data_IF_330084124239
#
_entry.id   IF_330084124239
#
_cell.length_a   1.000
_cell.length_b   1.000
_cell.length_c   1.000
_cell.angle_alpha   90.00
_cell.angle_beta   90.00
_cell.angle_gamma   90.00
#
_symmetry.space_group_name_H-M   'P 1'
#
loop_
_entity.id
_entity.type
_entity.pdbx_description
1 polymer ?
#
# COMPACT_ATOMS: atom_id res chain seq x y z
N UNK A 1 -29.33 -0.09 -81.39
CA UNK A 1 -29.74 0.57 -80.76
C UNK A 1 -28.90 1.16 -79.74
N UNK A 2 -29.29 2.38 -79.39
CA UNK A 2 -27.23 3.16 -79.00
C UNK A 2 -27.72 3.48 -76.96
N UNK A 3 -26.85 2.99 -76.61
CA UNK A 3 -26.12 3.99 -75.49
C UNK A 3 -26.17 3.47 -74.44
N UNK A 4 -25.87 3.33 -73.03
CA UNK A 4 -25.26 4.19 -72.55
C UNK A 4 -24.62 3.85 -71.26
N UNK A 5 -23.73 4.62 -70.82
CA UNK A 5 -21.99 4.09 -70.21
C UNK A 5 -22.67 4.45 -68.29
N UNK A 6 -21.93 3.80 -67.73
CA UNK A 6 -22.05 4.09 -66.23
C UNK A 6 -20.88 3.74 -65.69
N UNK A 7 -19.67 3.92 -66.00
CA UNK A 7 -18.30 4.00 -64.88
C UNK A 7 -19.28 4.73 -63.52
N UNK A 8 -18.71 4.26 -62.58
CA UNK A 8 -18.70 4.86 -60.96
C UNK A 8 -17.42 3.90 -59.78
N UNK A 9 -17.14 4.64 -59.56
CA UNK A 9 -15.84 4.77 -59.08
C UNK A 9 -15.62 3.86 -57.35
N UNK A 10 -14.24 3.27 -58.05
CA UNK A 10 -13.56 2.78 -56.97
C UNK A 10 -13.67 4.15 -55.41
N UNK A 11 -14.35 3.67 -54.73
CA UNK A 11 -13.84 5.10 -53.89
C UNK A 11 -12.75 4.06 -52.18
N UNK A 12 -11.98 5.03 -52.39
CA UNK A 12 -10.97 4.74 -51.12
C UNK A 12 -11.99 4.74 -49.85
N UNK A 13 -11.29 4.60 -48.65
CA UNK A 13 -11.60 4.33 -47.10
C UNK A 13 -11.15 5.75 -47.15
N UNK A 14 -12.21 6.12 -45.87
CA UNK A 14 -11.28 6.00 -44.83
C UNK A 14 -12.32 6.08 -43.85
N UNK A 15 -12.61 5.32 -42.52
CA UNK A 15 -11.84 5.36 -41.20
C UNK A 15 -11.77 4.60 -40.00
N UNK A 16 -11.10 3.76 -39.52
CA UNK A 16 -10.24 4.14 -38.82
C UNK A 16 -11.15 3.83 -37.37
N UNK A 17 -12.21 2.83 -37.04
CA UNK A 17 -11.98 2.60 -36.21
C UNK A 17 -11.36 2.16 -35.53
N UNK A 18 -10.01 2.33 -34.81
CA UNK A 18 -9.43 2.24 -33.49
C UNK A 18 -10.61 2.02 -32.75
N UNK A 19 -10.75 1.01 -32.38
CA UNK A 19 -11.30 0.36 -31.26
C UNK A 19 -10.07 0.48 -29.99
N UNK A 20 -9.95 1.98 -29.36
CA UNK A 20 -9.15 2.49 -28.79
C UNK A 20 -8.88 0.63 -27.43
N UNK A 21 -8.11 -0.07 -28.15
CA UNK A 21 -7.77 -1.13 -26.84
C UNK A 21 -6.69 -0.50 -26.34
N UNK A 22 -7.60 0.02 -25.05
CA UNK A 22 -7.01 0.72 -23.76
C UNK A 22 -5.79 -0.81 -23.34
N UNK A 23 -5.19 -1.49 -23.84
CA UNK A 23 -3.97 -1.68 -23.06
C UNK A 23 -3.59 -0.98 -21.49
N UNK A 24 -4.58 -1.96 -20.72
CA UNK A 24 -4.08 -1.76 -19.33
C UNK A 24 -2.39 -1.84 -19.30
N UNK A 25 -2.32 -0.41 -18.82
CA UNK A 25 -0.52 0.39 -18.72
C UNK A 25 0.17 -0.82 -18.08
N UNK A 26 0.68 -1.97 -18.77
CA UNK A 26 1.45 -3.06 -18.35
C UNK A 26 3.02 -3.01 -17.76
N UNK A 27 3.27 -1.92 -16.55
CA UNK A 27 3.96 -1.33 -15.84
C UNK A 27 4.55 -2.47 -14.96
N UNK A 28 5.51 -2.07 -14.32
CA UNK A 28 5.91 -3.26 -13.01
C UNK A 28 5.53 -3.14 -11.68
N UNK A 29 4.60 -2.11 -11.58
CA UNK A 29 3.03 -1.88 -10.36
C UNK A 29 2.57 -2.90 -10.97
N UNK A 30 1.58 -3.50 -11.86
CA UNK A 30 0.93 -4.02 -12.11
C UNK A 30 0.94 -6.05 -11.64
N UNK A 31 2.72 -6.19 -11.86
CA UNK A 31 3.17 -7.22 -11.42
C UNK A 31 3.59 -7.59 -9.78
N UNK A 32 2.54 -6.58 -9.11
CA UNK A 32 3.13 -6.69 -7.37
C UNK A 32 1.90 -6.75 -7.06
N UNK A 33 0.63 -6.86 -8.04
CA UNK A 33 -0.38 -7.19 -7.46
C UNK A 33 -1.01 -8.58 -6.14
N UNK A 34 0.07 -9.32 -6.50
CA UNK A 34 -0.13 -10.89 -5.06
C UNK A 34 1.14 -10.38 -4.38
N UNK A 35 1.83 -9.78 -4.79
CA UNK A 35 2.34 -9.10 -3.56
C UNK A 35 1.36 -7.81 -2.45
N UNK A 36 0.71 -7.33 -3.18
CA UNK A 36 -0.62 -6.41 -2.48
C UNK A 36 -1.72 -6.93 -1.82
N UNK A 37 -1.66 -8.35 -2.03
CA UNK A 37 -2.53 -9.00 -1.64
C UNK A 37 -2.22 -10.20 -0.47
N UNK A 38 -1.09 -10.41 -0.31
CA UNK A 38 -0.08 -11.14 0.77
C UNK A 38 0.02 -9.45 1.85
N UNK A 39 0.43 -8.75 1.48
CA UNK A 39 0.45 -7.00 2.52
C UNK A 39 -0.54 -7.00 3.28
N UNK A 40 -1.64 -6.89 2.19
CA UNK A 40 -3.10 -6.62 3.12
C UNK A 40 -3.73 -7.99 4.20
N UNK A 41 -3.72 -8.94 3.44
CA UNK A 41 -4.04 -10.21 4.46
C UNK A 41 -3.27 -9.98 5.07
N UNK A 42 -2.39 -9.90 5.58
CA UNK A 42 -1.11 -10.12 6.77
C UNK A 42 -1.22 -8.81 7.88
N UNK A 43 -1.42 -7.54 6.97
CA UNK A 43 -1.97 -6.22 7.48
C UNK A 43 -2.79 -6.55 8.19
N UNK A 44 -4.24 -7.22 7.82
CA UNK A 44 -5.55 -7.37 8.63
C UNK A 44 -5.82 -8.47 10.07
N UNK A 45 -5.03 -8.44 10.50
CA UNK A 45 -5.03 -9.42 11.75
C UNK A 45 -4.57 -10.88 10.44
N UNK A 46 -4.05 -11.45 9.40
CA UNK A 46 -3.99 -12.83 8.99
C UNK A 46 -2.64 -12.80 9.61
N UNK A 47 -2.80 -14.24 10.85
CA UNK A 47 -1.61 -14.48 11.45
C UNK A 47 -1.51 -16.00 10.67
N UNK A 48 -0.25 -16.41 10.77
CA UNK A 48 0.54 -17.39 9.50
C UNK A 48 0.62 -18.33 11.09
N UNK A 49 0.25 -19.56 11.12
CA UNK A 49 0.82 -20.96 12.16
C UNK A 49 1.75 -21.03 11.68
N UNK A 50 2.38 -20.96 10.57
CA UNK A 50 3.63 -21.74 9.74
C UNK A 50 4.88 -20.66 9.21
N UNK A 51 5.68 -19.87 9.66
CA UNK A 51 6.86 -19.07 9.44
C UNK A 51 7.16 -19.67 7.99
N UNK A 52 7.26 -21.08 7.76
CA UNK A 52 8.01 -21.33 6.73
C UNK A 52 6.84 -21.58 5.33
N UNK A 53 5.92 -22.12 6.09
CA UNK A 53 4.83 -22.08 4.80
C UNK A 53 5.06 -20.33 3.91
N UNK A 54 4.63 -19.66 5.31
CA UNK A 54 4.93 -18.07 4.67
C UNK A 54 6.13 -17.50 3.63
N UNK A 55 7.48 -17.97 4.41
CA UNK A 55 8.75 -18.64 3.72
C UNK A 55 8.31 -18.27 2.24
N UNK A 56 8.05 -19.85 2.14
CA UNK A 56 8.00 -20.45 0.68
C UNK A 56 6.97 -19.46 -0.27
N UNK A 57 5.29 -19.55 0.22
CA UNK A 57 4.72 -17.92 -0.80
C UNK A 57 5.53 -16.78 -0.75
N UNK A 58 6.60 -16.25 -0.07
CA UNK A 58 6.94 -15.14 -0.41
C UNK A 58 8.19 -15.01 -1.23
N UNK A 59 9.07 -16.40 -0.94
CA UNK A 59 9.73 -16.57 -2.17
C UNK A 59 9.71 -17.20 -3.54
N UNK A 60 8.19 -17.58 -3.59
CA UNK A 60 7.65 -17.83 -4.67
C UNK A 60 6.52 -16.23 -5.29
N UNK A 61 6.23 -15.35 -4.55
CA UNK A 61 6.32 -13.99 -4.90
C UNK A 61 7.19 -13.30 -5.81
N UNK A 62 8.73 -13.53 -5.46
CA UNK A 62 9.76 -12.96 -5.40
C UNK A 62 10.11 -13.22 -7.54
N UNK A 63 9.92 -14.72 -7.13
CA UNK A 63 10.27 -15.68 -8.29
C UNK A 63 9.24 -15.30 -9.35
N UNK A 64 7.80 -15.00 -9.26
CA UNK A 64 7.05 -14.92 -10.35
C UNK A 64 7.09 -13.74 -10.68
N UNK A 65 7.67 -12.49 -9.88
CA UNK A 65 8.12 -11.05 -9.91
C UNK A 65 9.79 -11.21 -10.52
N UNK A 66 10.16 -11.46 -10.40
CA UNK A 66 11.79 -11.89 -11.39
C UNK A 66 11.38 -12.26 -12.63
N UNK A 67 10.57 -13.49 -12.88
CA UNK A 67 10.45 -14.06 -14.30
C UNK A 67 9.66 -13.12 -14.90
N UNK A 68 8.48 -12.48 -14.50
CA UNK A 68 7.70 -11.71 -15.13
C UNK A 68 8.24 -10.30 -16.00
N UNK A 69 8.82 -9.53 -14.65
CA UNK A 69 10.05 -8.32 -15.35
C UNK A 69 10.92 -9.28 -16.74
N UNK A 70 11.80 -10.39 -16.82
CA UNK A 70 12.35 -10.91 -17.53
C UNK A 70 12.06 -10.82 -18.55
N UNK A 71 10.62 -11.37 -18.93
CA UNK A 71 9.48 -11.80 -19.82
C UNK A 71 9.68 -10.55 -20.64
N UNK A 72 9.20 -9.38 -19.87
CA UNK A 72 9.29 -8.16 -20.15
C UNK A 72 10.36 -6.99 -20.85
N UNK A 73 11.23 -7.65 -20.83
CA UNK A 73 12.85 -7.42 -21.08
C UNK A 73 13.01 -6.48 -20.13
N UNK A 74 12.86 -6.30 -19.33
CA UNK A 74 13.67 -5.44 -18.31
C UNK A 74 14.93 -5.39 -18.02
N UNK A 75 16.23 -4.53 -17.74
CA UNK A 75 17.61 -4.99 -17.76
C UNK A 75 17.57 -5.46 -16.64
N UNK A 76 18.75 -6.26 -16.18
CA UNK A 76 19.34 -6.87 -15.15
C UNK A 76 19.33 -6.04 -13.71
N UNK A 77 19.87 -4.54 -14.07
CA UNK A 77 20.04 -3.76 -12.83
C UNK A 77 18.98 -3.11 -12.11
N UNK A 78 17.97 -3.08 -13.42
CA UNK A 78 16.47 -2.40 -12.73
C UNK A 78 15.92 -3.77 -12.86
N UNK A 79 15.65 -4.85 -12.35
CA UNK A 79 15.76 -6.01 -12.17
C UNK A 79 15.84 -6.33 -10.94
N UNK A 80 16.94 -6.01 -10.53
CA UNK A 80 17.34 -6.39 -8.92
C UNK A 80 17.16 -5.23 -7.94
N UNK A 81 17.05 -4.44 -8.02
CA UNK A 81 16.49 -3.09 -7.76
C UNK A 81 14.97 -3.34 -7.25
N UNK A 82 14.23 -3.79 -7.79
CA UNK A 82 13.02 -3.71 -7.58
C UNK A 82 12.56 -5.23 -7.07
N UNK A 83 12.99 -6.45 -7.44
CA UNK A 83 13.43 -7.28 -6.36
C UNK A 83 13.83 -7.13 -4.80
N UNK A 84 14.85 -6.40 -4.85
CA UNK A 84 15.50 -6.05 -3.21
C UNK A 84 14.29 -4.88 -2.54
N UNK A 85 13.83 -3.93 -3.29
CA UNK A 85 12.75 -3.48 -3.12
C UNK A 85 11.24 -3.98 -2.48
N UNK A 86 11.18 -5.07 -3.14
CA UNK A 86 9.77 -6.26 -2.71
C UNK A 86 10.57 -6.96 -1.43
N UNK A 87 11.41 -7.41 -1.30
CA UNK A 87 12.22 -8.60 -0.43
C UNK A 87 11.97 -7.33 0.69
N UNK A 88 12.64 -6.28 0.88
CA UNK A 88 12.36 -4.85 2.32
C UNK A 88 11.06 -5.10 2.46
N UNK A 89 10.14 -5.13 1.71
CA UNK A 89 8.40 -4.61 1.66
C UNK A 89 8.13 -6.18 2.39
N UNK A 90 8.51 -7.02 2.09
CA UNK A 90 7.93 -8.44 2.20
C UNK A 90 8.56 -9.04 3.81
N UNK A 91 9.46 -8.66 4.00
CA UNK A 91 10.30 -8.97 5.21
C UNK A 91 9.72 -7.99 6.44
N UNK A 92 9.90 -6.73 5.87
CA UNK A 92 9.11 -5.88 7.05
C UNK A 92 7.64 -6.35 7.28
N UNK A 93 6.70 -6.74 6.28
CA UNK A 93 5.39 -6.90 6.34
C UNK A 93 5.32 -8.18 7.40
N UNK A 94 5.90 -9.68 6.49
CA UNK A 94 6.32 -10.63 7.59
C UNK A 94 6.81 -10.34 9.10
N UNK A 95 7.81 -9.51 9.36
CA UNK A 95 8.02 -9.33 10.93
C UNK A 95 6.99 -8.68 11.94
N UNK A 96 6.47 -7.73 11.00
CA UNK A 96 5.01 -7.09 12.11
C UNK A 96 4.00 -8.13 11.87
N UNK A 97 4.10 -9.32 11.30
CA UNK A 97 2.53 -10.04 11.13
C UNK A 97 3.20 -10.93 12.35
N UNK A 98 4.46 -11.92 11.92
CA UNK A 98 4.67 -13.16 13.21
C UNK A 98 4.91 -12.99 14.39
N UNK A 99 4.01 -13.78 15.60
CA UNK A 99 4.42 -14.01 16.95
C UNK A 99 6.27 -13.61 17.23
N UNK A 100 6.03 -13.51 18.08
CA UNK A 100 7.30 -13.21 18.81
C UNK A 100 8.46 -14.63 18.49
N UNK A 101 7.62 -15.61 19.06
CA UNK A 101 8.88 -16.88 18.93
C UNK A 101 8.59 -17.08 17.38
N UNK A 102 8.25 -16.92 16.71
CA UNK A 102 8.48 -17.46 15.29
C UNK A 102 9.38 -15.93 14.49
N UNK A 103 9.66 -14.53 14.95
CA UNK A 103 10.45 -13.66 14.33
C UNK A 103 11.61 -13.90 14.28
N UNK A 104 12.60 -14.49 15.17
CA UNK A 104 14.36 -14.81 16.12
C UNK A 104 14.26 -15.74 14.44
N UNK A 105 13.68 -16.39 13.98
CA UNK A 105 13.94 -17.19 12.99
C UNK A 105 14.03 -16.05 11.55
N UNK A 106 12.78 -15.81 11.46
CA UNK A 106 13.01 -14.66 9.88
C UNK A 106 14.01 -13.48 10.22
N UNK A 107 14.96 -12.89 11.92
CA UNK A 107 15.56 -11.71 11.45
C UNK A 107 16.99 -12.60 11.47
N UNK A 108 17.16 -13.74 11.48
CA UNK A 108 18.39 -14.46 11.70
C UNK A 108 18.74 -14.97 10.32
N UNK A 109 17.80 -14.58 9.33
CA UNK A 109 17.76 -14.75 7.44
C UNK A 109 16.61 -13.91 6.78
N UNK A 110 16.93 -12.93 7.03
CA UNK A 110 15.91 -12.31 6.32
C UNK A 110 15.83 -12.46 4.60
N UNK A 111 14.63 -11.85 3.44
CA UNK A 111 14.93 -12.77 2.30
C UNK A 111 15.75 -11.91 1.55
N UNK A 112 16.00 -10.61 1.71
CA UNK A 112 16.81 -9.61 1.61
C UNK A 112 18.63 -10.88 1.45
N UNK A 113 18.81 -11.42 2.69
CA UNK A 113 19.97 -11.82 2.79
C UNK A 113 19.61 -12.99 1.73
N UNK A 114 19.00 -13.93 2.22
CA UNK A 114 18.84 -15.21 1.29
C UNK A 114 18.58 -15.13 0.02
N UNK A 115 18.45 -14.14 -1.24
CA UNK A 115 18.33 -13.63 -1.97
C UNK A 115 19.30 -13.21 -2.84
N UNK A 116 19.66 -12.42 -2.27
CA UNK A 116 20.46 -10.82 -2.33
C UNK A 116 21.97 -10.79 -1.97
N UNK A 117 22.44 -11.22 -0.39
CA UNK A 117 23.41 -11.87 0.42
C UNK A 117 23.54 -9.79 1.06
N UNK A 118 22.49 -9.38 1.05
CA UNK A 118 22.29 -7.76 1.72
C UNK A 118 21.67 -7.72 2.94
N UNK A 119 22.25 -7.23 3.99
CA UNK A 119 21.85 -6.78 5.11
C UNK A 119 20.82 -5.47 5.51
N UNK A 120 21.17 -4.44 4.17
CA UNK A 120 20.94 -3.24 4.51
C UNK A 120 19.79 -2.71 3.13
N UNK A 121 18.75 -3.77 2.73
CA UNK A 121 18.12 -3.19 1.66
C UNK A 121 16.98 -2.13 2.75
N UNK A 122 16.65 -2.26 3.59
CA UNK A 122 16.07 -1.24 4.68
C UNK A 122 16.47 0.39 4.80
N UNK A 123 17.74 0.20 4.27
CA UNK A 123 18.56 1.32 4.30
C UNK A 123 18.86 1.90 2.63
N UNK A 124 19.15 0.91 1.74
CA UNK A 124 19.67 1.20 0.48
C UNK A 124 18.53 1.23 -0.93
N UNK A 125 17.01 1.18 -0.36
CA UNK A 125 16.03 1.05 -1.26
C UNK A 125 16.08 2.61 -1.18
N UNK A 126 15.76 3.94 -0.41
CA UNK A 126 15.70 4.85 -0.51
C UNK A 126 17.00 5.86 -1.08
N UNK A 127 18.29 5.36 -0.74
CA UNK A 127 19.50 6.02 -1.63
C UNK A 127 19.26 5.97 -2.87
N UNK A 128 18.93 4.41 -3.51
CA UNK A 128 18.68 4.10 -4.85
C UNK A 128 17.09 4.62 -5.55
N UNK A 129 16.10 5.02 -4.70
CA UNK A 129 15.52 5.95 -5.08
C UNK A 129 15.51 7.19 -5.36
N UNK A 130 16.17 8.15 -4.09
CA UNK A 130 16.91 9.66 -4.40
C UNK A 130 17.68 9.37 -5.93
N UNK A 131 18.48 8.01 -5.97
CA UNK A 131 19.50 8.57 -6.95
C UNK A 131 18.21 8.50 -8.53
N UNK A 132 17.89 7.10 -8.67
CA UNK A 132 16.73 7.08 -10.04
C UNK A 132 15.74 8.43 -10.49
N UNK A 133 15.47 9.08 -9.09
CA UNK A 133 14.76 10.45 -9.31
C UNK A 133 15.62 11.01 -9.70
N UNK A 134 16.45 11.48 -9.60
CA UNK A 134 17.61 12.46 -10.18
C UNK A 134 18.03 11.90 -11.74
N UNK A 135 17.79 10.86 -12.32
CA UNK A 135 18.61 10.22 -13.31
C UNK A 135 17.36 10.68 -14.43
N UNK A 136 18.03 11.42 -15.79
CA UNK A 136 17.27 12.03 -16.70
C UNK A 136 17.89 11.44 -18.29
N UNK A 137 16.84 10.76 -18.88
CA UNK A 137 15.21 10.66 -18.18
C UNK A 137 15.65 9.37 -17.10
N UNK A 138 14.18 9.73 -16.25
CA UNK A 138 14.07 8.85 -15.17
C UNK A 138 13.65 7.53 -16.08
N UNK A 139 13.88 6.34 -15.17
CA UNK A 139 13.09 5.35 -16.09
C UNK A 139 11.62 5.30 -14.97
N UNK A 140 10.79 5.57 -15.53
CA UNK A 140 9.09 5.84 -15.02
C UNK A 140 8.81 4.51 -14.26
N UNK A 141 8.92 3.42 -15.38
CA UNK A 141 8.09 2.15 -14.59
C UNK A 141 8.95 1.94 -13.29
N UNK A 142 10.31 1.85 -13.12
CA UNK A 142 11.08 1.33 -11.72
C UNK A 142 10.58 2.22 -10.34
N UNK A 143 10.24 3.65 -10.78
CA UNK A 143 9.71 4.36 -10.27
C UNK A 143 8.59 4.46 -9.27
N UNK A 144 7.53 3.79 -10.60
CA UNK A 144 6.06 3.43 -10.28
C UNK A 144 6.23 2.38 -9.46
N UNK A 145 7.24 1.31 -9.52
CA UNK A 145 7.60 0.16 -8.90
C UNK A 145 7.87 0.82 -7.34
N UNK A 146 8.51 1.34 -7.35
CA UNK A 146 8.91 1.87 -5.65
C UNK A 146 7.73 3.01 -5.25
N UNK A 147 6.67 4.03 -6.21
CA UNK A 147 5.77 4.01 -5.57
C UNK A 147 4.51 3.22 -4.97
N UNK A 148 4.61 2.40 -5.91
CA UNK A 148 3.73 0.98 -5.06
C UNK A 148 4.23 0.29 -3.62
N UNK A 149 5.54 0.43 -3.78
CA UNK A 149 5.91 -0.60 -2.56
C UNK A 149 5.94 0.18 -1.80
N UNK A 150 6.20 1.63 -1.38
CA UNK A 150 6.38 2.68 -0.36
C UNK A 150 4.46 2.52 -0.44
N UNK A 151 3.97 2.54 -1.27
CA UNK A 151 2.16 2.86 -1.33
C UNK A 151 1.65 1.49 -0.40
N UNK A 152 1.97 0.22 -0.44
CA UNK A 152 1.90 -0.95 0.36
C UNK A 152 2.56 -0.68 2.03
N UNK A 153 3.36 -0.04 2.00
CA UNK A 153 3.68 0.44 3.85
C UNK A 153 5.07 0.50 4.04
N UNK A 154 5.81 -0.01 2.75
CA UNK A 154 7.52 -0.44 3.25
C UNK A 154 7.80 1.37 4.09
N UNK A 155 8.86 0.89 5.09
CA UNK A 155 9.01 1.51 5.79
C UNK A 155 10.54 1.97 5.45
N UNK A 156 11.69 1.12 5.85
CA UNK A 156 12.75 1.04 5.63
C UNK A 156 13.73 1.54 7.03
N UNK A 157 13.97 2.73 6.68
CA UNK A 157 15.40 3.25 7.61
C UNK A 157 14.59 4.20 8.66
N UNK A 158 13.44 4.60 7.85
CA UNK A 158 12.52 5.53 8.37
C UNK A 158 11.60 4.73 9.83
N UNK A 159 11.74 3.86 10.25
CA UNK A 159 11.44 2.78 10.88
C UNK A 159 12.16 3.37 12.32
N UNK A 160 13.54 4.19 12.07
CA UNK A 160 14.09 4.15 13.29
C UNK A 160 14.38 5.64 13.32
N UNK A 161 13.67 6.72 12.04
CA UNK A 161 14.02 8.21 11.42
C UNK A 161 12.71 8.88 12.21
N UNK A 162 12.79 9.72 11.29
CA UNK A 162 11.28 10.92 11.45
C UNK A 162 10.21 10.23 10.26
N UNK A 163 8.69 9.87 10.15
CA UNK A 163 7.86 10.08 9.12
C UNK A 163 8.08 11.14 8.20
N UNK A 164 8.00 12.33 8.72
CA UNK A 164 8.38 13.71 8.00
C UNK A 164 9.19 13.38 6.99
N UNK A 165 10.65 13.14 7.01
CA UNK A 165 11.23 13.18 5.68
C UNK A 165 10.77 12.63 4.27
N UNK A 166 10.36 10.78 5.02
CA UNK A 166 9.62 9.63 4.36
C UNK A 166 8.20 10.52 3.62
N UNK A 167 7.46 11.27 4.22
CA UNK A 167 6.32 11.64 3.41
C UNK A 167 6.22 12.50 2.73
N UNK A 168 7.69 13.39 2.71
CA UNK A 168 8.22 14.35 1.83
C UNK A 168 8.57 13.99 0.40
N UNK A 169 9.28 12.65 0.55
CA UNK A 169 10.33 12.15 -0.14
C UNK A 169 8.87 11.51 -0.88
N UNK A 170 7.65 10.55 -0.69
CA UNK A 170 6.47 9.91 -1.25
C UNK A 170 5.73 11.05 -1.85
N UNK A 171 5.74 12.35 -1.45
CA UNK A 171 4.88 13.19 -2.31
C UNK A 171 5.81 13.83 -3.11
N UNK A 172 7.20 13.86 -3.33
CA UNK A 172 8.06 14.31 -4.29
C UNK A 172 8.22 13.35 -5.66
N UNK A 173 8.10 12.23 -5.41
CA UNK A 173 8.03 11.12 -6.31
C UNK A 173 6.59 11.32 -6.56
N UNK A 174 5.80 10.97 -5.90
CA UNK A 174 4.32 11.30 -6.61
C UNK A 174 4.06 12.27 -7.43
N UNK A 175 4.59 14.03 -7.08
CA UNK A 175 4.24 14.50 -7.93
C UNK A 175 5.40 14.26 -9.38
N UNK A 176 6.40 13.86 -8.99
CA UNK A 176 7.58 13.77 -10.44
C UNK A 176 6.52 12.78 -11.11
N UNK A 177 6.01 11.93 -10.76
CA UNK A 177 5.34 10.74 -11.74
C UNK A 177 3.95 11.20 -12.30
N UNK A 178 3.31 12.18 -11.66
CA UNK A 178 2.28 12.95 -12.27
C UNK A 178 2.82 13.32 -13.45
N UNK A 179 3.66 14.22 -13.22
CA UNK A 179 4.12 15.06 -14.23
C UNK A 179 4.87 14.24 -15.97
N UNK A 180 5.31 13.04 -15.37
CA UNK A 180 5.99 12.15 -16.23
C UNK A 180 4.76 11.26 -17.04
N UNK A 181 3.54 10.97 -16.47
CA UNK A 181 2.39 10.22 -17.06
C UNK A 181 1.35 10.76 -16.48
N UNK A 182 0.99 12.37 -17.37
CA UNK A 182 -0.23 13.13 -16.78
C UNK A 182 -1.31 11.74 -17.23
N UNK A 183 -1.82 11.12 -17.93
CA UNK A 183 -2.85 10.01 -18.75
C UNK A 183 -2.55 9.14 -18.11
N UNK A 184 -1.78 8.81 -16.72
CA UNK A 184 -2.03 7.16 -15.94
C UNK A 184 -2.61 7.35 -14.85
N UNK A 185 -3.47 8.15 -14.63
CA UNK A 185 -3.82 8.87 -13.44
C UNK A 185 -5.20 8.58 -13.19
N UNK A 186 -5.96 7.71 -14.66
CA UNK A 186 -6.92 6.71 -14.82
C UNK A 186 -7.03 5.30 -14.03
N UNK A 187 -6.27 4.70 -13.48
CA UNK A 187 -6.53 2.88 -13.61
C UNK A 187 -6.45 2.51 -12.24
N UNK A 188 -5.89 3.57 -11.14
CA UNK A 188 -6.70 2.75 -9.95
C UNK A 188 -6.04 3.59 -8.36
N UNK A 189 -7.53 4.57 -8.30
CA UNK A 189 -7.40 5.44 -7.42
C UNK A 189 -7.86 4.46 -5.82
N UNK A 190 -7.69 3.12 -6.11
CA UNK A 190 -8.82 2.50 -4.68
C UNK A 190 -7.86 2.50 -3.36
N UNK A 191 -6.02 2.68 -3.88
CA UNK A 191 -5.48 1.97 -2.65
C UNK A 191 -5.49 3.48 -1.65
N UNK A 192 -4.69 4.52 -1.88
CA UNK A 192 -4.73 5.64 -1.35
C UNK A 192 -5.25 6.34 -0.18
N UNK A 193 -6.59 5.87 -0.33
CA UNK A 193 -7.50 6.40 1.05
C UNK A 193 -7.41 4.76 2.37
N UNK A 194 -7.36 3.89 1.77
CA UNK A 194 -7.06 2.76 2.57
C UNK A 194 -6.04 2.95 3.66
N UNK A 195 -5.13 3.49 3.09
CA UNK A 195 -3.48 3.30 4.05
C UNK A 195 -3.82 4.65 4.97
N UNK A 196 -4.42 5.91 4.69
CA UNK A 196 -4.27 6.97 5.26
C UNK A 196 -4.90 7.44 6.76
N UNK A 197 -6.17 5.93 6.56
CA UNK A 197 -7.06 5.21 7.78
C UNK A 197 -6.55 4.46 8.71
N UNK A 198 -5.81 3.19 7.73
CA UNK A 198 -5.27 2.15 8.55
C UNK A 198 -3.92 2.94 9.26
N UNK A 199 -3.28 3.82 8.99
CA UNK A 199 -1.89 4.56 9.66
C UNK A 199 -2.51 5.44 10.67
N UNK A 200 -3.50 5.93 10.53
CA UNK A 200 -4.60 6.45 11.19
C UNK A 200 -4.77 5.66 12.53
N UNK A 201 -5.42 4.34 12.49
CA UNK A 201 -5.82 3.39 13.56
C UNK A 201 -4.64 2.66 14.06
N UNK A 202 -3.73 2.71 13.30
CA UNK A 202 -2.38 2.14 14.05
C UNK A 202 -1.90 3.13 15.56
N UNK A 203 -2.41 4.37 14.94
CA UNK A 203 -2.08 6.04 15.48
C UNK A 203 -2.70 5.81 16.94
N UNK A 204 -4.04 5.07 17.20
CA UNK A 204 -4.64 4.95 18.13
C UNK A 204 -3.85 4.19 19.09
N UNK A 205 -2.65 4.60 19.97
CA UNK A 205 -2.41 4.21 20.70
C UNK A 205 -3.09 3.04 21.58
N UNK A 206 -3.17 2.23 22.30
CA UNK A 206 -4.23 1.59 23.10
C UNK A 206 -4.98 2.16 24.07
N UNK A 207 -4.02 3.11 25.14
CA UNK A 207 -4.16 3.76 25.89
C UNK A 207 -5.02 4.80 25.57
N UNK A 208 -5.04 5.43 24.16
CA UNK A 208 -5.95 5.99 23.66
C UNK A 208 -7.29 6.12 23.72
N UNK A 209 -7.70 4.83 23.55
CA UNK A 209 -8.86 3.89 23.38
C UNK A 209 -9.58 3.37 24.06
N UNK A 210 -8.59 3.30 25.32
CA UNK A 210 -9.00 3.47 27.10
C UNK A 210 -9.33 4.32 27.68
N UNK A 211 -8.58 5.59 27.58
CA UNK A 211 -9.13 6.81 27.66
C UNK A 211 -9.98 7.44 27.02
N UNK A 212 -10.57 7.09 25.90
CA UNK A 212 -11.61 7.50 25.02
C UNK A 212 -12.82 6.26 26.19
N UNK A 213 -12.45 5.15 26.21
CA UNK A 213 -13.70 4.72 26.53
C UNK A 213 -14.18 5.03 27.96
N UNK A 214 -12.92 5.46 29.25
CA UNK A 214 -13.63 5.87 30.29
C UNK A 214 -14.14 7.12 30.31
N UNK A 215 -14.02 8.18 29.83
CA UNK A 215 -14.54 9.62 29.05
C UNK A 215 -15.74 8.85 28.70
N UNK A 216 -16.20 8.47 27.83
CA UNK A 216 -17.37 7.88 27.81
C UNK A 216 -18.49 7.36 28.66
N UNK A 217 -17.67 6.55 29.90
CA UNK A 217 -18.34 5.63 31.22
C UNK A 217 -18.55 6.78 31.90
N UNK A 218 -17.61 7.93 31.90
CA UNK A 218 -17.72 9.13 32.87
C UNK A 218 -18.81 10.26 32.61
N UNK A 219 -19.09 10.46 31.03
CA UNK A 219 -20.59 10.64 30.49
C UNK A 219 -21.43 10.27 30.96
N UNK A 220 -21.66 8.79 30.53
CA UNK A 220 -22.60 7.91 30.57
C UNK A 220 -23.02 8.31 32.42
N UNK A 221 -22.18 7.69 33.34
CA UNK A 221 -22.33 8.11 34.64
C UNK A 221 -22.73 9.31 35.19
N UNK A 222 -22.20 10.37 34.71
CA UNK A 222 -22.55 11.43 34.87
C UNK A 222 -24.38 12.07 34.53
N UNK A 223 -24.40 11.62 33.41
CA UNK A 223 -26.01 11.49 32.31
C UNK A 223 -27.02 10.60 33.56
N UNK A 224 -26.22 9.39 33.92
CA UNK A 224 -27.34 8.81 35.27
C UNK A 224 -27.56 9.54 36.59
N UNK A 225 -26.47 9.47 36.68
CA UNK A 225 -26.28 10.64 38.19
C UNK A 225 -27.16 11.83 38.27
N UNK A 226 -27.37 12.27 37.11
CA UNK A 226 -27.87 13.94 37.31
C UNK A 226 -30.00 13.25 37.04
N UNK A 227 -30.13 12.33 36.06
CA UNK A 227 -31.47 11.66 36.11
C UNK A 227 -31.65 11.29 37.65
N UNK A 228 -30.81 10.85 38.52
CA UNK A 228 -31.17 9.59 39.74
C UNK A 228 -31.68 11.08 40.49
N UNK A 229 -30.84 12.17 40.71
CA UNK A 229 -30.94 13.30 41.36
C UNK A 229 -32.15 14.09 41.03
N UNK A 230 -32.54 14.34 39.76
CA UNK A 230 -33.93 14.88 39.45
C UNK A 230 -35.04 13.42 39.65
N UNK A 231 -34.95 12.51 39.61
CA UNK A 231 -36.15 11.75 40.44
C UNK A 231 -36.43 11.65 41.58
N UNK A 232 -35.11 12.10 42.31
CA UNK A 232 -35.03 12.04 44.34
C UNK A 232 -35.79 12.98 44.62
N UNK A 233 -35.31 14.73 43.86
CA UNK A 233 -35.95 15.68 44.36
C UNK A 233 -37.38 15.67 43.96
N UNK A 234 -38.17 14.95 43.26
CA UNK A 234 -39.81 15.13 42.86
C UNK A 234 -39.94 13.84 44.30
N UNK A 235 -39.18 13.21 44.51
CA UNK A 235 -40.29 12.33 45.95
C UNK A 235 -40.05 12.83 47.63
N UNK A 236 -38.83 14.20 47.37
CA UNK A 236 -38.27 14.17 48.51
C UNK A 236 -40.03 15.77 49.10
N UNK A 237 -40.53 16.14 48.63
CA UNK A 237 -41.88 17.23 48.99
C UNK A 237 -42.76 16.30 50.13
N UNK A 238 -42.64 14.62 49.43
CA UNK A 238 -43.69 13.94 50.43
C UNK A 238 -43.22 14.03 51.88
N UNK A 239 -42.05 13.94 52.43
CA UNK A 239 -41.86 13.18 53.45
C UNK A 239 -41.37 14.31 54.67
N UNK A 240 -42.39 15.56 54.79
CA UNK A 240 -42.79 16.57 55.43
C UNK A 240 -44.03 16.61 56.13
N UNK A 241 -44.74 16.50 57.22
CA UNK A 241 -46.00 16.48 57.46
C UNK A 241 -46.54 14.59 57.49
N UNK A 242 -46.72 14.36 58.95
CA UNK A 242 -47.53 14.11 60.16
C UNK A 242 -47.23 13.95 61.32
N UNK A 243 -48.19 14.75 62.39
CA UNK A 243 -48.23 15.55 63.16
C UNK A 243 -47.90 14.53 64.44
#
# INVERSE_FOLDING_TARGET
>A
MNALTSSRPESALPDSLTGADSTPSHGMRDLLRDTALLVTTLGTGGTTKDADELRNRCRQLIEHFSEALKRRGYPDDVRREALIAQCGLLDETVLRALPAEMRAGWELKPLQVEQFNLHDAGESVFDRLEARMRETPPRVDLLECYAAILGMGFVGRYARESEVPRSALIARLNTQLESLRPSSARSFVIDRAGRRLSDWFYRLSPWAIAGLACVAAMIVWMLWAGALDMQIAHLAPAKGIRP
#
